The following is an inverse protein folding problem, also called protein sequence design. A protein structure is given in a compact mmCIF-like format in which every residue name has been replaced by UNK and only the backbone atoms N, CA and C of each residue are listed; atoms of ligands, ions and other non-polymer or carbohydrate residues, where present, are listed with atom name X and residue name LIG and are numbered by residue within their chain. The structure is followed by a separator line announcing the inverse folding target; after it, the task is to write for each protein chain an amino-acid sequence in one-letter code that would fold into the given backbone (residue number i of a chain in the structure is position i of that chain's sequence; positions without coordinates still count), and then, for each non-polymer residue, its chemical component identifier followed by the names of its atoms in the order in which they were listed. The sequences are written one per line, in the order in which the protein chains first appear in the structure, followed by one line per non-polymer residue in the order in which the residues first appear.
data_IF_619092772468
#
_entry.id   IF_619092772468
#
_cell.length_a   1.000
_cell.length_b   1.000
_cell.length_c   1.000
_cell.angle_alpha   90.00
_cell.angle_beta   90.00
_cell.angle_gamma   90.00
#
_symmetry.space_group_name_H-M   'P 1'
#
loop_
_entity.id
_entity.type
_entity.pdbx_description
1 polymer ?
#
# COMPACT_ATOMS: atom_id res chain seq x y z
N UNK A 1 54.86 -10.63 -29.52
CA UNK A 1 53.86 -10.68 -29.63
C UNK A 1 53.28 -10.22 -27.80
N UNK A 2 53.04 -8.97 -27.28
CA UNK A 2 53.10 -8.25 -26.46
C UNK A 2 51.72 -7.81 -25.74
N UNK A 3 51.89 -8.47 -24.91
CA UNK A 3 50.50 -8.62 -23.59
C UNK A 3 49.90 -7.24 -23.21
N UNK A 4 49.05 -6.80 -23.91
CA UNK A 4 48.00 -5.54 -23.39
C UNK A 4 47.47 -6.21 -21.99
N UNK A 5 47.94 -5.59 -21.02
CA UNK A 5 47.21 -5.51 -19.42
C UNK A 5 46.97 -4.11 -19.71
N UNK A 6 45.56 -4.10 -19.74
CA UNK A 6 44.76 -3.12 -19.49
C UNK A 6 44.55 -2.79 -17.84
N UNK A 7 45.26 -2.05 -17.49
CA UNK A 7 44.96 -1.39 -16.00
C UNK A 7 43.52 -1.34 -15.71
N UNK A 8 43.01 -1.30 -14.68
CA UNK A 8 41.71 -1.05 -14.07
C UNK A 8 41.41 0.52 -14.04
N UNK A 9 40.52 0.99 -14.11
CA UNK A 9 40.48 2.85 -13.93
C UNK A 9 40.45 3.04 -12.69
N UNK A 10 41.37 2.98 -11.47
CA UNK A 10 41.07 3.48 -10.23
C UNK A 10 41.57 4.61 -10.32
N UNK A 11 40.80 6.00 -10.54
CA UNK A 11 40.91 7.42 -10.45
C UNK A 11 40.31 8.21 -10.28
N UNK A 12 38.87 8.19 -10.11
CA UNK A 12 37.19 9.05 -9.95
C UNK A 12 36.87 8.81 -8.40
N UNK A 13 37.17 8.43 -7.78
CA UNK A 13 37.10 8.21 -6.34
C UNK A 13 37.92 8.97 -5.15
N UNK A 14 39.19 9.29 -6.10
CA UNK A 14 40.03 9.83 -5.18
C UNK A 14 40.57 10.98 -5.00
N UNK A 15 39.81 11.98 -6.26
CA UNK A 15 39.77 13.31 -6.63
C UNK A 15 39.07 13.56 -6.40
N UNK A 16 37.54 13.27 -5.93
CA UNK A 16 36.51 13.52 -5.52
C UNK A 16 36.36 14.02 -3.83
N UNK A 17 35.77 15.25 -3.56
CA UNK A 17 35.93 16.28 -2.40
C UNK A 17 37.22 17.00 -2.33
N UNK A 18 38.21 16.81 -2.81
CA UNK A 18 39.49 17.75 -3.49
C UNK A 18 39.16 19.27 -3.80
N UNK A 19 38.45 19.30 -4.48
CA UNK A 19 37.23 20.88 -5.55
C UNK A 19 36.58 21.15 -4.41
N UNK A 20 37.03 22.06 -4.00
CA UNK A 20 36.87 23.18 -2.95
C UNK A 20 35.86 24.66 -3.44
N UNK A 21 35.59 23.86 -4.88
CA UNK A 21 34.88 24.98 -5.81
C UNK A 21 33.14 24.36 -5.54
N UNK A 22 32.88 23.05 -5.77
CA UNK A 22 31.56 22.73 -5.80
C UNK A 22 31.31 22.58 -3.97
N UNK A 23 31.69 22.22 -3.23
CA UNK A 23 31.20 22.65 -2.00
C UNK A 23 31.34 23.92 -1.65
N UNK A 24 31.73 24.26 -2.07
CA UNK A 24 31.22 26.16 -2.01
C UNK A 24 30.00 26.72 -2.99
N UNK A 25 29.89 25.82 -3.82
CA UNK A 25 28.73 26.29 -4.87
C UNK A 25 27.08 25.28 -3.76
N UNK A 26 27.58 24.47 -3.38
CA UNK A 26 26.43 23.64 -2.29
C UNK A 26 25.69 24.72 -0.98
N UNK A 27 27.70 25.03 -0.30
CA UNK A 27 26.74 26.03 0.79
C UNK A 27 25.73 27.14 -0.35
N UNK A 28 26.32 27.93 -1.06
CA UNK A 28 25.79 29.32 -1.51
C UNK A 28 24.44 28.64 -1.91
N UNK A 29 24.64 27.89 -2.63
CA UNK A 29 23.41 27.06 -3.36
C UNK A 29 22.17 26.76 -2.07
N UNK A 30 22.35 26.06 -1.13
CA UNK A 30 21.37 25.75 -0.06
C UNK A 30 21.37 27.23 1.04
N UNK A 31 22.17 28.14 1.21
CA UNK A 31 21.95 29.14 1.68
C UNK A 31 20.97 30.20 1.12
N UNK A 32 20.57 30.44 -0.24
CA UNK A 32 19.65 30.88 -0.52
C UNK A 32 18.42 30.55 -0.77
N UNK A 33 18.20 28.80 -0.48
CA UNK A 33 17.05 28.44 -0.18
C UNK A 33 16.48 27.87 1.15
N UNK A 34 17.55 29.12 2.53
CA UNK A 34 17.31 28.91 3.69
C UNK A 34 17.74 27.52 3.80
N UNK A 35 18.77 26.79 3.61
CA UNK A 35 19.66 26.13 4.32
C UNK A 35 21.07 26.83 5.45
N UNK A 36 20.66 26.88 6.63
CA UNK A 36 22.11 27.61 7.31
C UNK A 36 23.00 26.40 8.33
N UNK A 37 23.87 26.59 8.98
CA UNK A 37 24.32 26.36 9.66
C UNK A 37 23.99 24.64 10.56
N UNK A 38 22.32 25.14 10.98
CA UNK A 38 22.50 24.24 11.68
C UNK A 38 21.68 22.57 11.04
N UNK A 39 21.28 23.08 9.52
CA UNK A 39 21.31 21.83 8.46
C UNK A 39 22.56 21.19 7.95
N UNK A 40 23.58 22.19 7.63
CA UNK A 40 24.90 21.49 7.74
C UNK A 40 25.40 20.53 8.68
N UNK A 41 25.07 20.89 9.94
CA UNK A 41 25.55 20.56 10.80
C UNK A 41 24.84 19.08 11.15
N UNK A 42 23.57 19.17 10.73
CA UNK A 42 22.83 18.32 10.68
C UNK A 42 23.54 17.06 9.84
N UNK A 43 23.76 17.93 8.63
CA UNK A 43 23.89 16.69 7.65
C UNK A 43 24.86 15.98 7.24
N UNK A 44 26.10 16.64 8.08
CA UNK A 44 27.45 16.28 8.38
C UNK A 44 28.04 15.30 9.74
N UNK A 45 26.97 15.61 10.84
CA UNK A 45 27.11 14.41 11.90
C UNK A 45 26.14 13.34 12.05
N UNK A 46 25.30 13.34 10.72
CA UNK A 46 24.53 12.06 10.63
C UNK A 46 24.60 11.13 9.63
N UNK A 47 25.04 10.14 9.66
CA UNK A 47 25.40 9.10 8.35
C UNK A 47 23.95 9.02 7.60
N UNK A 48 22.65 8.36 8.65
CA UNK A 48 21.97 8.34 8.02
C UNK A 48 21.19 9.17 6.94
N UNK A 49 21.17 10.58 8.05
CA UNK A 49 20.74 11.78 6.94
C UNK A 49 21.46 11.67 5.47
N UNK A 50 22.49 11.94 5.86
CA UNK A 50 23.56 12.09 4.71
C UNK A 50 22.88 10.85 3.71
N UNK A 51 23.26 9.90 3.67
CA UNK A 51 22.66 8.58 2.64
C UNK A 51 21.47 8.58 2.27
N UNK A 52 20.20 8.89 2.55
CA UNK A 52 19.06 9.74 2.99
C UNK A 52 19.04 10.97 1.44
N UNK A 53 19.95 11.70 1.75
CA UNK A 53 20.56 13.09 0.94
C UNK A 53 21.21 12.43 -0.33
N UNK A 54 21.97 12.07 -0.35
CA UNK A 54 22.32 11.03 -1.81
C UNK A 54 21.76 10.40 -1.97
N UNK A 55 20.62 9.39 -1.77
CA UNK A 55 20.35 8.57 -2.71
C UNK A 55 18.22 9.13 -3.14
N UNK A 56 18.32 10.48 -2.48
CA UNK A 56 17.13 11.54 -3.11
C UNK A 56 17.46 11.77 -4.50
N UNK A 57 18.59 12.78 -4.14
CA UNK A 57 19.65 13.22 -5.04
C UNK A 57 19.85 12.11 -6.91
N UNK A 58 20.41 11.03 -6.17
CA UNK A 58 20.43 10.15 -7.26
C UNK A 58 19.25 9.54 -8.09
N UNK A 59 18.01 9.79 -7.43
CA UNK A 59 16.95 9.72 -7.88
C UNK A 59 15.95 10.60 -8.63
N UNK A 60 16.82 11.70 -8.78
CA UNK A 60 16.66 13.01 -9.67
C UNK A 60 15.91 14.11 -8.93
N UNK A 61 15.62 13.94 -7.74
CA UNK A 61 15.00 14.91 -6.89
C UNK A 61 13.22 14.65 -7.07
N UNK A 62 13.35 13.19 -7.83
CA UNK A 62 12.07 12.51 -7.29
C UNK A 62 11.17 12.46 -5.72
N UNK A 63 10.53 13.48 -5.32
CA UNK A 63 10.17 13.16 -3.72
C UNK A 63 9.92 11.31 -3.62
N UNK A 64 10.50 10.41 -3.00
CA UNK A 64 9.81 9.83 -2.57
C UNK A 64 9.70 10.44 -1.36
N UNK A 65 8.49 11.41 -1.25
CA UNK A 65 8.33 11.64 0.28
C UNK A 65 7.98 10.81 0.91
N UNK A 66 8.76 9.46 2.04
CA UNK A 66 8.69 8.99 2.63
C UNK A 66 8.48 9.87 3.97
N UNK A 67 7.41 11.02 4.12
CA UNK A 67 6.94 11.77 5.45
C UNK A 67 7.70 10.54 6.57
N UNK A 68 8.24 10.72 7.35
CA UNK A 68 8.70 10.27 8.25
C UNK A 68 7.40 10.40 9.41
N UNK A 69 6.39 9.26 8.52
CA UNK A 69 4.91 9.38 9.43
C UNK A 69 5.54 8.95 11.24
N UNK A 70 5.06 9.62 11.63
CA UNK A 70 5.23 9.75 13.59
C UNK A 70 5.43 8.29 13.59
N UNK A 71 6.27 8.00 14.25
CA UNK A 71 6.54 6.72 15.07
C UNK A 71 5.10 6.18 15.79
N UNK A 72 4.43 5.24 14.60
CA UNK A 72 3.35 4.63 15.65
C UNK A 72 3.34 3.46 16.43
N UNK A 73 3.16 3.36 17.77
CA UNK A 73 3.48 2.20 18.19
C UNK A 73 2.70 0.91 17.84
N UNK A 74 3.13 -0.32 18.41
CA UNK A 74 1.83 -0.99 17.94
C UNK A 74 0.87 -0.72 19.13
N UNK A 75 -0.43 -1.19 18.98
CA UNK A 75 -1.52 -1.13 20.03
C UNK A 75 -1.16 -2.95 20.57
N UNK A 76 -1.42 -3.20 21.76
CA UNK A 76 -1.37 -4.77 21.72
C UNK A 76 -2.56 -5.48 21.59
N UNK A 77 -3.55 -5.08 20.85
CA UNK A 77 -4.46 -5.69 19.99
C UNK A 77 -3.66 -5.88 18.51
N UNK A 78 -2.80 -4.84 18.20
CA UNK A 78 -2.10 -5.33 16.76
C UNK A 78 -1.22 -6.08 17.18
N UNK A 79 -0.04 -6.45 18.36
CA UNK A 79 0.62 -7.05 18.62
C UNK A 79 0.04 -8.73 18.93
N UNK A 80 -0.71 -9.09 19.40
CA UNK A 80 -1.49 -10.07 19.85
C UNK A 80 -2.25 -10.48 18.26
N UNK A 81 -2.48 -9.67 17.61
CA UNK A 81 -3.26 -10.25 16.22
C UNK A 81 -1.97 -10.88 15.25
N UNK A 82 -0.79 -10.35 15.24
CA UNK A 82 0.50 -10.37 14.44
C UNK A 82 1.02 -11.62 14.95
N UNK A 83 0.76 -12.22 16.44
CA UNK A 83 1.20 -12.96 17.21
C UNK A 83 0.54 -14.21 16.58
N UNK A 84 -0.78 -14.34 16.55
CA UNK A 84 -1.73 -15.26 16.00
C UNK A 84 -1.82 -14.84 14.55
N UNK A 85 -1.81 -14.33 13.75
CA UNK A 85 -1.97 -14.78 12.30
C UNK A 85 -0.93 -14.65 11.24
N UNK A 86 0.52 -14.30 11.79
CA UNK A 86 1.72 -13.50 11.68
C UNK A 86 1.67 -12.44 10.88
N UNK A 87 2.95 -11.87 10.76
CA UNK A 87 3.06 -10.51 10.11
C UNK A 87 2.89 -10.10 8.81
N UNK A 88 3.12 -11.07 8.32
CA UNK A 88 2.41 -11.15 6.59
C UNK A 88 0.95 -10.66 6.61
N UNK A 89 0.02 -11.28 7.33
CA UNK A 89 -1.41 -11.40 7.63
C UNK A 89 -2.08 -10.13 8.08
N UNK A 90 -1.32 -9.02 8.73
CA UNK A 90 -1.37 -8.04 9.31
C UNK A 90 -1.26 -7.18 9.14
N UNK A 91 -2.04 -6.03 8.70
CA UNK A 91 -1.60 -4.60 8.05
C UNK A 91 -2.31 -3.42 9.17
N UNK A 92 -1.05 -3.29 9.89
CA UNK A 92 -1.41 -2.08 10.97
C UNK A 92 -1.49 -0.59 11.27
N UNK A 93 -2.23 0.04 11.44
CA UNK A 93 -2.57 1.49 11.47
C UNK A 93 -1.10 2.46 10.97
N UNK A 94 0.07 1.23 11.06
CA UNK A 94 1.67 2.20 11.03
C UNK A 94 1.53 2.25 9.52
N UNK A 95 1.00 1.16 9.22
CA UNK A 95 1.61 0.92 7.28
C UNK A 95 0.44 1.11 6.82
N UNK A 96 -0.31 1.32 7.05
CA UNK A 96 -1.91 2.25 6.65
C UNK A 96 -1.37 3.26 6.42
N UNK A 97 -0.77 4.05 7.51
CA UNK A 97 -0.30 5.61 7.12
C UNK A 97 -1.76 6.32 7.61
N UNK A 98 -2.38 5.22 9.02
CA UNK A 98 -4.05 6.06 9.42
C UNK A 98 -3.36 6.78 10.74
N UNK A 99 -4.70 7.37 11.00
CA UNK A 99 -3.98 8.17 12.40
C UNK A 99 -5.13 7.62 13.92
N UNK A 100 -6.13 7.35 13.23
CA UNK A 100 -7.15 7.08 14.71
C UNK A 100 -6.72 5.68 15.30
N UNK A 101 -6.69 5.24 16.25
CA UNK A 101 -7.32 4.21 16.88
C UNK A 101 -8.48 3.64 16.93
N UNK A 102 -8.92 2.35 16.58
CA UNK A 102 -10.20 1.76 16.46
C UNK A 102 -9.82 0.12 17.21
N UNK A 103 -10.37 0.03 18.32
CA UNK A 103 -10.51 -1.15 18.85
C UNK A 103 -11.01 -2.79 17.66
N UNK A 104 -10.16 -3.69 17.95
CA UNK A 104 -10.70 -4.80 17.23
C UNK A 104 -11.59 -5.82 17.37
N UNK A 105 -12.81 -5.35 16.34
CA UNK A 105 -14.41 -6.58 16.50
C UNK A 105 -14.36 -7.99 16.34
N UNK A 106 -13.00 -8.19 16.50
CA UNK A 106 -12.85 -9.67 16.40
C UNK A 106 -12.10 -10.31 17.46
N UNK A 107 -12.42 -11.55 18.23
CA UNK A 107 -12.17 -11.89 19.12
C UNK A 107 -10.90 -12.78 18.87
N UNK A 108 -10.21 -13.11 19.87
CA UNK A 108 -8.81 -14.29 19.93
C UNK A 108 -9.46 -15.19 19.05
N UNK A 109 -10.55 -15.93 19.71
CA UNK A 109 -11.06 -17.01 18.99
C UNK A 109 -11.11 -17.31 17.44
N UNK A 110 -11.97 -16.05 17.10
CA UNK A 110 -11.85 -15.98 15.71
C UNK A 110 -10.46 -15.97 15.02
N UNK A 111 -9.35 -14.86 15.06
CA UNK A 111 -8.31 -14.94 14.64
C UNK A 111 -7.66 -16.06 14.49
N UNK A 112 -7.95 -17.07 15.50
CA UNK A 112 -7.22 -18.56 16.10
C UNK A 112 -8.04 -19.29 14.71
N UNK A 113 -9.37 -19.32 14.56
CA UNK A 113 -9.85 -20.00 13.37
C UNK A 113 -9.37 -19.47 12.33
N UNK A 114 -9.39 -18.26 11.78
CA UNK A 114 -8.67 -17.74 10.77
C UNK A 114 -7.48 -17.95 10.39
N UNK A 115 -6.17 -17.96 11.45
CA UNK A 115 -5.02 -18.97 11.44
C UNK A 115 -5.01 -20.25 11.10
N UNK A 116 -5.47 -20.76 11.57
CA UNK A 116 -6.08 -22.46 11.19
C UNK A 116 -6.68 -22.65 9.45
N UNK A 117 -7.37 -21.89 9.50
CA UNK A 117 -8.29 -22.09 7.77
C UNK A 117 -6.86 -21.58 6.87
N UNK A 118 -6.10 -20.54 7.37
CA UNK A 118 -4.86 -19.55 6.51
C UNK A 118 -3.81 -21.09 6.21
N UNK A 119 -3.86 -22.32 7.39
CA UNK A 119 -3.17 -22.88 6.79
C UNK A 119 -3.05 -24.25 6.05
N UNK A 120 -4.87 -24.38 5.62
CA UNK A 120 -5.00 -24.99 4.67
C UNK A 120 -4.98 -24.39 3.29
N UNK A 121 -6.06 -23.41 3.11
CA UNK A 121 -6.37 -23.10 1.80
C UNK A 121 -6.87 -21.15 1.80
N UNK A 122 -7.22 -20.23 2.87
CA UNK A 122 -7.69 -19.24 3.32
C UNK A 122 -6.45 -18.12 2.74
N UNK A 123 -6.96 -17.00 2.87
CA UNK A 123 -6.36 -15.85 2.70
C UNK A 123 -6.53 -15.18 3.49
N UNK A 124 -7.24 -15.09 4.85
CA UNK A 124 -7.76 -14.63 6.01
C UNK A 124 -6.44 -13.22 6.10
N UNK A 125 -6.61 -11.79 5.96
CA UNK A 125 -6.04 -10.82 6.68
C UNK A 125 -6.67 -10.00 7.27
N UNK A 126 -6.10 -9.43 8.41
CA UNK A 126 -6.36 -8.27 9.71
C UNK A 126 -6.38 -6.54 8.67
N UNK A 127 -6.80 -6.34 7.86
CA UNK A 127 -6.14 -4.90 7.46
C UNK A 127 -7.06 -3.59 8.22
N UNK A 128 -5.90 -3.11 8.65
CA UNK A 128 -6.61 -1.53 9.08
C UNK A 128 -7.02 -0.88 7.40
N UNK A 129 -8.16 0.04 7.83
CA UNK A 129 -9.09 -0.03 6.26
C UNK A 129 -8.99 1.99 6.61
N UNK A 130 -9.15 3.07 6.24
CA UNK A 130 -9.67 4.54 6.11
C UNK A 130 -10.97 4.59 5.88
N UNK A 131 -11.57 3.71 5.60
CA UNK A 131 -12.84 3.60 4.69
C UNK A 131 -13.00 4.52 3.46
N UNK A 132 -12.20 4.59 2.67
CA UNK A 132 -11.94 5.57 1.64
C UNK A 132 -12.69 4.83 0.27
N UNK A 133 -14.03 5.98 -0.33
CA UNK A 133 -14.22 5.38 -1.42
C UNK A 133 -13.50 5.33 -2.75
N UNK A 134 -13.82 4.55 -3.83
CA UNK A 134 -13.23 3.80 -5.03
C UNK A 134 -12.67 5.05 -5.57
N UNK A 135 -13.72 6.52 -5.40
CA UNK A 135 -12.96 7.63 -6.04
C UNK A 135 -12.02 8.66 -5.39
N UNK A 136 -12.25 8.47 -4.01
CA UNK A 136 -11.00 9.09 -3.11
C UNK A 136 -9.96 8.16 -3.33
N UNK A 137 -9.92 6.81 -3.39
CA UNK A 137 -8.73 6.27 -3.59
C UNK A 137 -8.09 6.04 -4.86
N UNK A 138 -8.77 6.75 -6.33
CA UNK A 138 -8.20 6.75 -7.36
C UNK A 138 -7.95 8.31 -7.27
N UNK A 139 -8.19 9.02 -6.19
CA UNK A 139 -7.40 10.41 -6.46
C UNK A 139 -6.11 10.16 -5.03
N UNK A 140 -6.12 9.74 -4.21
CA UNK A 140 -5.20 8.90 -3.59
C UNK A 140 -3.80 8.43 -3.99
N UNK A 141 -4.18 7.60 -5.31
CA UNK A 141 -3.01 6.67 -5.78
C UNK A 141 -2.76 7.22 -7.31
N UNK A 142 -3.98 7.91 -7.73
CA UNK A 142 -3.97 8.47 -9.40
C UNK A 142 -4.12 7.22 -10.38
N UNK A 143 -3.68 7.41 -11.80
CA UNK A 143 -3.82 6.43 -12.87
C UNK A 143 -2.23 6.26 -13.58
N UNK A 144 -1.20 7.05 -13.01
CA UNK A 144 0.05 6.42 -13.48
C UNK A 144 0.57 5.35 -13.95
N UNK A 145 0.30 4.94 -14.86
CA UNK A 145 0.66 3.49 -15.04
C UNK A 145 2.51 3.13 -14.82
N UNK A 146 3.17 4.45 -14.70
CA UNK A 146 4.66 3.51 -14.12
C UNK A 146 4.30 4.17 -12.70
N UNK A 147 3.86 4.49 -12.14
CA UNK A 147 3.93 4.64 -10.55
C UNK A 147 2.38 3.68 -9.93
N UNK A 148 2.97 2.63 -9.81
CA UNK A 148 2.07 1.22 -8.90
C UNK A 148 1.77 1.40 -7.28
N UNK A 149 0.76 1.28 -6.84
CA UNK A 149 -0.62 0.94 -7.37
C UNK A 149 -0.87 2.17 -7.97
N UNK A 150 -1.57 1.61 -8.93
CA UNK A 150 -2.46 3.06 -9.81
C UNK A 150 -3.94 2.34 -10.34
N UNK A 151 -5.01 3.20 -10.40
CA UNK A 151 -5.85 2.84 -11.07
C UNK A 151 -6.14 2.50 -13.03
N UNK A 152 -6.78 2.11 -13.77
CA UNK A 152 -6.05 1.89 -14.83
C UNK A 152 -7.00 3.09 -15.18
N UNK A 153 -6.19 4.11 -16.43
CA UNK A 153 -6.66 5.25 -16.69
C UNK A 153 -7.67 5.05 -18.12
N UNK A 154 -7.83 3.91 -18.65
CA UNK A 154 -8.75 3.74 -19.60
C UNK A 154 -10.34 3.62 -19.05
N UNK A 155 -9.93 2.84 -17.86
CA UNK A 155 -11.41 2.46 -17.13
C UNK A 155 -12.19 3.65 -16.06
N UNK A 156 -12.62 4.41 -16.88
CA UNK A 156 -13.18 5.74 -16.47
C UNK A 156 -14.35 5.66 -16.05
N UNK A 157 -15.21 4.57 -16.19
CA UNK A 157 -16.87 4.43 -16.34
C UNK A 157 -17.42 4.96 -14.74
N UNK A 158 -16.54 4.68 -14.00
CA UNK A 158 -17.44 5.21 -12.06
C UNK A 158 -16.77 6.11 -12.13
N UNK A 159 -16.55 7.11 -13.00
CA UNK A 159 -15.99 8.54 -12.46
C UNK A 159 -17.50 9.45 -13.25
N UNK A 160 -18.49 8.50 -13.91
CA UNK A 160 -19.47 9.30 -14.62
C UNK A 160 -20.71 9.79 -13.25
N UNK A 161 -21.37 10.94 -13.25
CA UNK A 161 -21.93 11.43 -12.63
C UNK A 161 -23.39 10.45 -12.39
N UNK A 162 -23.86 9.34 -13.09
CA UNK A 162 -24.71 8.05 -12.82
C UNK A 162 -23.93 7.22 -11.87
N UNK A 163 -22.55 7.28 -12.17
CA UNK A 163 -22.11 6.00 -10.57
C UNK A 163 -21.99 6.46 -9.42
N UNK A 164 -22.26 7.89 -9.19
CA UNK A 164 -21.68 8.69 -7.85
C UNK A 164 -22.55 8.17 -6.85
N UNK A 165 -23.64 7.49 -6.83
CA UNK A 165 -24.21 6.97 -5.87
C UNK A 165 -23.43 5.57 -5.00
N UNK A 166 -22.64 4.74 -6.10
CA UNK A 166 -22.27 3.99 -5.31
C UNK A 166 -20.28 3.82 -5.31
N UNK A 167 -20.12 4.95 -6.45
CA UNK A 167 -18.33 5.28 -6.32
C UNK A 167 -18.05 6.06 -4.98
N UNK A 168 -18.81 7.34 -4.55
CA UNK A 168 -18.38 8.13 -3.65
C UNK A 168 -18.60 7.47 -2.30
N UNK A 169 -19.51 6.58 -2.08
CA UNK A 169 -19.67 5.79 -1.18
C UNK A 169 -18.65 5.24 -0.48
N UNK A 170 -18.50 5.79 1.03
CA UNK A 170 -17.15 5.04 1.79
C UNK A 170 -17.76 4.07 2.66
N UNK A 171 -16.91 3.67 3.85
CA UNK A 171 -17.63 2.77 4.74
C UNK A 171 -16.67 3.11 6.19
N UNK A 172 -17.28 2.05 7.26
CA UNK A 172 -16.66 2.79 8.83
C UNK A 172 -15.14 2.53 8.74
N UNK A 173 -14.16 3.15 9.07
CA UNK A 173 -12.71 3.58 9.21
C UNK A 173 -12.49 1.92 10.62
N UNK A 174 -11.21 1.06 10.01
CA UNK A 174 -11.07 0.30 11.20
C UNK A 174 -11.04 -1.05 10.47
N UNK A 175 -10.50 -1.70 11.55
CA UNK A 175 -9.93 -3.12 11.40
C UNK A 175 -11.07 -4.06 10.93
N UNK A 176 -10.60 -4.68 9.99
CA UNK A 176 -11.00 -5.78 8.84
C UNK A 176 -10.97 -6.70 8.57
N UNK A 177 -11.35 -8.01 9.01
CA UNK A 177 -10.77 -9.40 8.69
C UNK A 177 -11.50 -9.91 7.26
N UNK A 178 -10.26 -9.99 6.10
CA UNK A 178 -11.01 -10.15 5.32
C UNK A 178 -10.07 -11.73 4.56
N UNK A 179 -10.80 -12.86 3.55
CA UNK A 179 -10.35 -13.84 3.04
C UNK A 179 -9.64 -12.87 1.51
N UNK A 180 -8.67 -12.92 1.25
CA UNK A 180 -8.24 -12.30 0.22
C UNK A 180 -7.96 -13.50 -0.94
N UNK A 181 -8.71 -14.91 -0.72
CA UNK A 181 -8.52 -16.26 -1.92
C UNK A 181 -9.27 -16.04 -2.77
N UNK A 182 -10.50 -15.16 -3.05
CA UNK A 182 -11.56 -15.05 -3.92
C UNK A 182 -12.54 -16.18 -3.94
N UNK A 183 -12.76 -16.30 -3.09
CA UNK A 183 -13.93 -17.41 -2.25
C UNK A 183 -14.99 -17.01 -3.02
N UNK A 184 -15.49 -18.16 -4.02
CA UNK A 184 -16.67 -17.98 -4.94
C UNK A 184 -16.71 -16.96 -5.97
N UNK A 185 -15.44 -16.25 -6.51
CA UNK A 185 -15.39 -15.70 -7.98
C UNK A 185 -16.10 -16.09 -9.45
N UNK A 186 -15.66 -17.47 -9.51
CA UNK A 186 -16.43 -18.21 -10.51
C UNK A 186 -18.29 -17.90 -10.52
N UNK A 187 -18.64 -18.08 -9.20
CA UNK A 187 -19.92 -18.61 -8.77
C UNK A 187 -21.18 -17.20 -8.82
N UNK A 188 -22.40 -17.49 -9.82
CA UNK A 188 -22.99 -16.44 -9.93
C UNK A 188 -23.44 -15.47 -8.49
N UNK A 189 -24.50 -14.28 -8.12
CA UNK A 189 -23.97 -13.74 -7.19
C UNK A 189 -25.61 -14.11 -5.98
N UNK A 190 -26.41 -15.00 -6.90
CA UNK A 190 -27.05 -15.44 -5.97
C UNK A 190 -26.65 -16.80 -5.50
N UNK A 191 -25.71 -17.48 -5.78
CA UNK A 191 -24.80 -18.72 -5.25
C UNK A 191 -23.97 -18.27 -4.44
N UNK A 192 -22.92 -17.38 -4.21
CA UNK A 192 -22.18 -16.85 -3.54
C UNK A 192 -22.90 -16.64 -2.67
N UNK A 193 -24.21 -15.33 -2.25
CA UNK A 193 -24.75 -15.62 -1.13
C UNK A 193 -25.11 -16.65 -0.72
N UNK A 194 -26.00 -18.18 -1.27
CA UNK A 194 -25.81 -18.85 -0.24
C UNK A 194 -25.03 -19.96 0.44
N UNK A 195 -23.55 -19.42 -0.77
CA UNK A 195 -22.50 -19.96 0.10
C UNK A 195 -21.86 -19.43 1.23
N UNK A 196 -22.17 -18.57 1.32
CA UNK A 196 -21.98 -17.52 2.48
C UNK A 196 -22.32 -17.51 3.18
N UNK A 197 -23.63 -18.16 3.70
CA UNK A 197 -25.36 -18.06 4.66
C UNK A 197 -24.11 -19.45 4.97
N UNK A 198 -23.85 -20.02 4.02
CA UNK A 198 -23.66 -21.73 4.83
C UNK A 198 -22.30 -21.64 5.73
N UNK A 199 -21.44 -20.68 5.63
CA UNK A 199 -20.35 -20.37 6.24
C UNK A 199 -20.45 -19.75 7.68
N UNK A 200 -21.69 -19.43 7.80
CA UNK A 200 -22.33 -18.98 9.35
C UNK A 200 -22.61 -17.38 9.05
N UNK A 201 -23.59 -16.80 9.83
CA UNK A 201 -24.34 -15.51 10.14
C UNK A 201 -23.31 -14.31 10.22
N UNK A 202 -21.76 -14.46 10.63
CA UNK A 202 -20.95 -13.78 11.09
C UNK A 202 -19.98 -13.47 9.58
N UNK A 203 -20.43 -14.22 8.48
CA UNK A 203 -19.99 -13.91 7.40
C UNK A 203 -20.51 -13.35 6.54
N UNK A 204 -20.17 -11.91 6.22
CA UNK A 204 -20.86 -10.72 4.90
C UNK A 204 -19.62 -10.89 3.54
N UNK A 205 -20.64 -10.58 2.77
CA UNK A 205 -19.84 -9.86 1.60
C UNK A 205 -19.04 -8.69 1.68
N UNK A 206 -18.04 -8.22 1.92
CA UNK A 206 -16.95 -7.61 1.88
C UNK A 206 -17.65 -6.41 0.40
N UNK A 207 -17.63 -4.43 1.12
CA UNK A 207 -17.76 -3.22 0.20
C UNK A 207 -16.63 -3.66 -0.78
N UNK A 208 -16.71 -3.45 -2.49
CA UNK A 208 -16.26 -2.86 -3.25
C UNK A 208 -15.13 -2.13 -2.55
N UNK A 209 -15.26 -0.70 -2.53
CA UNK A 209 -14.27 -0.02 -2.10
C UNK A 209 -13.56 -0.62 -1.11
N UNK A 210 -14.00 -1.77 0.15
CA UNK A 210 -13.18 -2.19 1.63
C UNK A 210 -12.09 -3.32 0.87
N UNK A 211 -12.20 -3.62 -0.01
CA UNK A 211 -11.77 -4.83 -1.00
C UNK A 211 -10.92 -4.28 -1.96
N UNK A 212 -11.25 -2.48 -2.31
CA UNK A 212 -10.15 -2.17 -3.10
C UNK A 212 -8.97 -1.12 -2.30
N UNK A 213 -9.33 -1.05 -1.00
CA UNK A 213 -8.62 -0.13 -0.47
C UNK A 213 -7.51 -1.36 0.39
N UNK A 214 -8.45 -2.22 0.78
CA UNK A 214 -7.41 -3.45 1.26
C UNK A 214 -6.26 -3.97 0.31
N UNK A 215 -6.22 -4.23 -1.13
CA UNK A 215 -5.48 -4.59 -2.03
C UNK A 215 -4.14 -3.08 -2.02
N UNK A 216 -4.64 -2.34 -2.30
CA UNK A 216 -4.06 -1.19 -2.94
C UNK A 216 -2.89 -0.71 -1.34
N UNK A 217 -3.51 -1.06 -0.26
CA UNK A 217 -2.64 -0.71 1.15
C UNK A 217 -1.21 -2.15 1.41
N UNK A 218 -1.95 -3.15 1.14
CA UNK A 218 -1.15 -4.36 1.03
C UNK A 218 -0.32 -3.87 0.02
N UNK A 219 -0.20 -3.81 -0.73
CA UNK A 219 0.97 -3.43 -2.11
C UNK A 219 1.28 -2.20 -1.51
N UNK A 220 0.85 -1.47 -1.31
CA UNK A 220 1.68 -0.56 -0.59
C UNK A 220 2.79 -0.54 0.40
N UNK A 221 2.45 -1.62 1.19
CA UNK A 221 3.30 -1.73 2.67
C UNK A 221 4.31 -3.07 2.13
N UNK A 222 3.85 -4.35 1.26
CA UNK A 222 4.50 -5.64 1.07
C UNK A 222 4.71 -6.08 -0.45
N UNK A 223 4.70 -4.89 -1.52
CA UNK A 223 5.18 -4.93 -3.00
C UNK A 223 3.86 -6.12 -3.43
N UNK A 224 3.07 -6.93 -2.72
CA UNK A 224 2.45 -8.07 -2.63
C UNK A 224 1.14 -7.46 -3.71
N UNK A 225 0.58 -8.37 -4.99
CA UNK A 225 -0.41 -8.46 -5.82
C UNK A 225 -1.17 -9.38 -5.24
N UNK A 226 -2.24 -8.85 -5.37
CA UNK A 226 -3.74 -9.66 -4.71
C UNK A 226 -4.85 -9.63 -6.08
N UNK A 227 -5.74 -10.25 -5.95
CA UNK A 227 -7.00 -10.27 -6.70
C UNK A 227 -6.38 -11.06 -8.35
N UNK A 228 -5.36 -11.77 -8.53
CA UNK A 228 -4.83 -12.38 -9.40
C UNK A 228 -6.37 -13.47 -10.13
N UNK A 229 -6.66 -12.62 -11.27
CA UNK A 229 -7.33 -13.48 -12.53
C UNK A 229 -9.23 -14.01 -11.19
N UNK A 230 -9.17 -13.36 -10.64
CA UNK A 230 -10.55 -13.30 -10.21
C UNK A 230 -10.90 -12.12 -9.75
N UNK A 231 -12.58 -11.89 -9.99
CA UNK A 231 -13.45 -10.43 -9.91
C UNK A 231 -13.98 -10.98 -7.75
N UNK A 232 -13.74 -9.78 -7.25
CA UNK A 232 -14.88 -9.54 -5.97
C UNK A 232 -16.16 -8.93 -6.38
N UNK A 233 -16.98 -9.37 -5.98
CA UNK A 233 -18.60 -8.89 -6.79
C UNK A 233 -19.09 -8.67 -5.21
N UNK A 234 -19.12 -6.54 -5.40
CA UNK A 234 -19.15 -5.90 -4.26
C UNK A 234 -20.64 -6.11 -4.08
N UNK A 235 -21.13 -5.27 -2.64
CA UNK A 235 -22.97 -5.43 -2.38
C UNK A 235 -23.92 -3.98 -3.03
N UNK A 236 -22.78 -3.04 -3.88
CA UNK A 236 -23.23 -1.95 -4.90
C UNK A 236 -23.76 -2.37 -5.94
N UNK A 237 -24.67 -2.16 -6.69
CA UNK A 237 -25.12 -1.60 -7.95
C UNK A 237 -24.77 -0.24 -8.93
N UNK A 238 -24.31 -0.70 -10.00
CA UNK A 238 -24.00 0.39 -11.25
C UNK A 238 -25.36 0.80 -11.40
N UNK A 239 -25.32 1.83 -11.82
CA UNK A 239 -26.54 2.59 -12.53
C UNK A 239 -27.19 1.93 -13.75
N UNK A 240 -26.91 1.22 -13.93
CA UNK A 240 -27.41 -0.31 -15.41
C UNK A 240 -28.16 -1.30 -13.76
N UNK A 241 -27.97 -1.54 -13.25
CA UNK A 241 -28.26 -2.50 -11.98
C UNK A 241 -27.15 -3.77 -11.94
N UNK A 242 -25.86 -3.47 -12.41
CA UNK A 242 -25.08 -4.74 -12.47
C UNK A 242 -24.36 -4.12 -11.29
N UNK A 243 -24.22 -5.67 -10.60
CA UNK A 243 -23.38 -5.84 -9.62
C UNK A 243 -21.53 -4.61 -9.68
N UNK A 244 -21.44 -4.11 -8.60
CA UNK A 244 -20.01 -3.43 -9.13
C UNK A 244 -18.94 -4.22 -8.46
N UNK A 245 -18.06 -5.13 -9.39
CA UNK A 245 -16.63 -5.74 -9.54
C UNK A 245 -15.58 -5.44 -9.02
N UNK A 246 -14.95 -5.91 -8.28
CA UNK A 246 -13.50 -4.90 -8.44
C UNK A 246 -12.61 -6.74 -8.43
N UNK A 247 -11.38 -6.23 -9.64
CA UNK A 247 -10.37 -7.20 -9.74
C UNK A 247 -10.39 -7.03 -11.05
N UNK A 248 -9.02 -8.12 -11.84
CA UNK A 248 -8.18 -8.50 -12.69
C UNK A 248 -7.84 -6.92 -13.69
N UNK A 249 -6.77 -6.77 -12.73
CA UNK A 249 -6.29 -5.29 -13.41
C UNK A 249 -5.29 -5.69 -14.55
N UNK A 250 -4.89 -6.96 -14.35
CA UNK A 250 -3.46 -7.58 -15.05
C UNK A 250 -3.47 -9.23 -15.06
N UNK A 251 -2.92 -9.48 -15.51
CA UNK A 251 -2.50 -11.23 -15.61
C UNK A 251 -1.94 -11.18 -14.27
N UNK A 252 -1.34 -10.84 -13.41
CA UNK A 252 -0.34 -10.89 -12.30
C UNK A 252 -1.34 -10.23 -10.81
N UNK A 253 -2.51 -9.73 -10.98
CA UNK A 253 -2.99 -8.49 -9.80
C UNK A 253 -2.53 -7.74 -9.63
N UNK A 254 -3.05 -7.05 -8.71
CA UNK A 254 -3.05 -5.38 -8.34
C UNK A 254 -1.68 -5.10 -7.79
#
# INVERSE_FOLDING_TARGET
MDSVMVRPEETDAAEFGKDQGLIHEVIVTGRKVGAGTAFYSALAHSEELFARTVAFVARGGEEVVREVGAYIPLTEAERMAIDILGQSKVLTRAQARGGAEFSLRYSKTVLHACAEENAKEADWRLVYLRGNSLRAERVRVGTNRKQQPCFDPDYVWMMSLAEDGWATQGFEPGYYLLDMNGRFGAAAWTKQGKKIAELGPEFVRAHEAMVTEAALRIFQATGERLLANWWHWGRSLASGGRRVSVGSFDRRGW
#
